data_IF_245651210468
#
_entry.id   IF_245651210468
#
_cell.length_a   1.000
_cell.length_b   1.000
_cell.length_c   1.000
_cell.angle_alpha   90.00
_cell.angle_beta   90.00
_cell.angle_gamma   90.00
#
_symmetry.space_group_name_H-M   'P 1'
#
loop_
_entity.id
_entity.type
_entity.pdbx_description
1 polymer ?
#
# COMPACT_ATOMS: atom_id res chain seq x y z
N UNK A 1 39.80 2.67 32.85
CA UNK A 1 38.58 1.69 34.33
C UNK A 1 36.80 2.10 33.34
N UNK A 2 36.43 0.86 33.19
CA UNK A 2 35.42 1.17 32.74
C UNK A 2 34.23 2.14 33.46
N UNK A 3 33.71 3.19 32.60
CA UNK A 3 33.07 4.34 33.22
C UNK A 3 31.47 3.92 33.48
N UNK A 4 31.50 4.15 35.29
CA UNK A 4 29.76 3.31 35.46
C UNK A 4 28.95 3.81 34.86
N UNK A 5 28.94 5.10 34.71
CA UNK A 5 28.03 5.52 34.10
C UNK A 5 27.32 5.35 32.89
N UNK A 6 28.76 5.56 31.49
CA UNK A 6 28.98 5.12 30.11
C UNK A 6 27.96 3.50 30.52
N UNK A 7 28.80 2.79 31.35
CA UNK A 7 27.96 1.05 31.16
C UNK A 7 26.29 1.40 31.52
N UNK A 8 26.09 2.08 32.20
CA UNK A 8 24.70 2.48 32.49
C UNK A 8 23.54 3.34 31.47
N UNK A 9 24.53 4.04 30.60
CA UNK A 9 23.79 4.56 29.51
C UNK A 9 23.77 3.40 28.74
N UNK A 10 24.96 2.68 28.40
CA UNK A 10 24.53 1.73 26.93
C UNK A 10 23.73 0.30 27.47
N UNK A 11 23.53 -0.16 28.54
CA UNK A 11 22.27 -0.76 29.28
C UNK A 11 20.86 -0.33 29.12
N UNK A 12 20.83 1.63 29.24
CA UNK A 12 19.68 1.82 29.44
C UNK A 12 19.14 1.60 27.66
N UNK A 13 19.96 2.20 27.25
CA UNK A 13 20.32 1.89 25.25
C UNK A 13 19.72 0.80 25.04
N UNK A 14 20.35 -0.17 25.50
CA UNK A 14 20.04 -1.69 25.06
C UNK A 14 18.68 -2.35 25.34
N UNK A 15 18.02 -2.16 26.73
CA UNK A 15 16.78 -2.45 27.01
C UNK A 15 15.87 -1.36 26.36
N UNK A 16 16.10 -0.07 26.38
CA UNK A 16 15.26 0.49 25.44
C UNK A 16 14.68 -0.10 23.94
N UNK A 17 15.92 0.14 23.17
CA UNK A 17 15.94 -1.08 21.74
C UNK A 17 15.51 -2.42 21.95
N UNK A 18 15.36 -2.64 22.86
CA UNK A 18 15.20 -4.18 22.54
C UNK A 18 13.26 -4.18 22.88
N UNK A 19 12.70 -3.68 24.08
CA UNK A 19 11.57 -3.05 24.50
C UNK A 19 11.01 -2.64 23.39
N UNK A 20 11.48 -1.56 22.50
CA UNK A 20 10.82 -0.87 21.47
C UNK A 20 10.96 -2.27 20.35
N UNK A 21 11.64 -2.97 20.10
CA UNK A 21 12.53 -4.01 18.39
C UNK A 21 10.44 -4.91 19.28
N UNK A 22 10.41 -5.29 20.51
CA UNK A 22 9.17 -6.09 21.10
C UNK A 22 7.85 -5.73 20.43
N UNK A 23 7.71 -3.77 20.93
CA UNK A 23 6.58 -2.76 20.88
C UNK A 23 6.35 -2.97 19.22
N UNK A 24 7.36 -2.46 18.78
CA UNK A 24 7.33 -2.03 17.36
C UNK A 24 6.90 -3.68 16.38
N UNK A 25 6.92 -4.81 16.65
CA UNK A 25 6.96 -5.68 16.26
C UNK A 25 5.08 -6.06 16.14
N UNK A 26 5.18 -5.94 17.59
CA UNK A 26 3.55 -6.53 17.82
C UNK A 26 2.54 -5.13 17.13
N UNK A 27 3.35 -3.96 17.16
CA UNK A 27 1.92 -2.86 16.65
C UNK A 27 2.10 -3.22 15.36
N UNK A 28 3.08 -3.69 14.72
CA UNK A 28 2.95 -3.88 12.92
C UNK A 28 1.92 -5.15 12.63
N UNK A 29 2.06 -5.97 13.42
CA UNK A 29 1.34 -7.31 13.67
C UNK A 29 -0.28 -6.77 13.40
N UNK A 30 -0.51 -6.14 14.83
CA UNK A 30 -2.10 -5.94 14.71
C UNK A 30 -2.31 -4.63 13.66
N UNK A 31 -1.93 -3.89 13.08
CA UNK A 31 -1.65 -3.15 11.66
C UNK A 31 -1.98 -3.96 10.48
N UNK A 32 -1.04 -4.93 10.51
CA UNK A 32 -1.00 -5.89 9.75
C UNK A 32 -2.79 -6.75 9.41
N UNK A 33 -2.86 -7.07 10.54
CA UNK A 33 -3.87 -7.69 10.69
C UNK A 33 -5.16 -6.78 10.07
N UNK A 34 -4.83 -5.54 10.92
CA UNK A 34 -6.45 -4.60 10.63
C UNK A 34 -6.50 -3.82 8.73
N UNK A 35 -5.23 -3.79 8.28
CA UNK A 35 -5.30 -3.28 6.77
C UNK A 35 -5.35 -4.76 6.54
N UNK A 36 -4.92 -5.81 6.57
CA UNK A 36 -5.63 -6.94 5.55
C UNK A 36 -6.70 -7.46 5.52
N UNK A 37 -7.63 -7.02 7.06
CA UNK A 37 -9.22 -7.13 6.92
C UNK A 37 -9.99 -6.28 6.16
N UNK A 38 -9.50 -4.96 5.90
CA UNK A 38 -10.05 -4.25 5.15
C UNK A 38 -10.02 -4.26 3.52
N UNK A 39 -8.72 -4.57 3.10
CA UNK A 39 -8.05 -4.69 2.22
C UNK A 39 -8.70 -6.13 1.27
N UNK A 40 -9.14 -7.25 1.89
CA UNK A 40 -9.39 -8.16 1.86
C UNK A 40 -10.85 -8.03 1.38
N UNK A 41 -11.97 -7.06 2.75
CA UNK A 41 -13.15 -7.16 2.26
C UNK A 41 -13.44 -5.67 0.99
N UNK A 42 -12.04 -5.06 0.85
CA UNK A 42 -12.02 -4.45 -0.43
C UNK A 42 -12.24 -5.41 -1.62
N UNK A 43 -11.11 -5.98 -1.99
CA UNK A 43 -10.46 -6.91 -2.58
C UNK A 43 -11.71 -8.00 -2.71
N UNK A 44 -12.29 -8.63 -1.83
CA UNK A 44 -13.49 -9.59 -2.59
C UNK A 44 -15.17 -8.50 -3.30
N UNK A 45 -14.66 -7.23 -3.49
CA UNK A 45 -15.64 -6.60 -4.46
C UNK A 45 -15.11 -7.10 -5.88
N UNK A 46 -13.90 -7.56 -6.25
CA UNK A 46 -13.43 -7.96 -7.28
C UNK A 46 -13.80 -9.04 -7.83
N UNK A 47 -13.88 -10.01 -6.98
CA UNK A 47 -14.52 -11.36 -6.98
C UNK A 47 -14.53 -11.98 -5.93
N UNK A 48 -14.87 -13.00 -6.21
CA UNK A 48 -15.12 -14.65 -5.06
C UNK A 48 -13.58 -15.11 -4.64
N UNK A 49 -13.53 -15.81 -3.57
CA UNK A 49 -12.60 -15.77 -2.80
C UNK A 49 -10.85 -15.21 -2.81
N UNK A 50 -10.67 -14.29 -1.92
CA UNK A 50 -9.25 -14.02 -1.61
C UNK A 50 -8.52 -14.59 -0.74
N UNK A 51 -7.21 -15.01 -1.76
CA UNK A 51 -6.67 -15.50 -1.38
C UNK A 51 -5.92 -14.29 -0.33
N UNK A 52 -4.66 -14.83 0.76
CA UNK A 52 -3.93 -13.91 1.57
C UNK A 52 -2.54 -14.80 1.98
N UNK A 53 -1.60 -13.90 1.54
CA UNK A 53 0.18 -14.51 1.55
C UNK A 53 0.90 -13.44 2.46
N UNK A 54 1.30 -13.58 3.74
CA UNK A 54 1.87 -12.84 4.44
C UNK A 54 3.46 -12.89 3.74
N UNK A 55 4.27 -11.61 4.28
CA UNK A 55 5.33 -11.00 3.39
C UNK A 55 6.17 -11.19 5.08
N UNK A 56 7.77 -11.77 5.08
CA UNK A 56 8.34 -11.33 6.12
C UNK A 56 8.02 -12.32 7.30
N UNK A 57 7.42 -12.53 7.26
CA UNK A 57 6.62 -13.90 8.63
C UNK A 57 5.25 -12.85 9.37
N UNK A 58 4.99 -11.98 8.47
CA UNK A 58 3.86 -11.50 8.82
C UNK A 58 3.96 -10.04 9.09
N UNK A 59 4.91 -9.33 9.38
CA UNK A 59 5.53 -8.18 10.14
C UNK A 59 6.20 -7.00 9.09
N UNK A 60 5.86 -7.44 7.50
CA UNK A 60 6.59 -6.99 6.35
C UNK A 60 5.63 -6.23 5.42
N UNK A 61 4.61 -7.13 5.50
CA UNK A 61 3.93 -6.79 4.65
C UNK A 61 2.35 -7.99 4.57
N UNK A 62 1.79 -7.91 3.10
CA UNK A 62 1.27 -9.44 2.62
C UNK A 62 0.71 -9.29 1.23
N UNK A 63 0.49 -9.63 0.20
CA UNK A 63 0.06 -9.98 -1.25
C UNK A 63 -1.69 -10.47 -0.60
N UNK A 64 -2.07 -10.18 -1.51
CA UNK A 64 -3.84 -10.89 -1.74
C UNK A 64 -4.02 -10.86 -3.35
N UNK A 65 -4.64 -11.79 -3.65
CA UNK A 65 -4.85 -12.10 -5.04
C UNK A 65 -6.50 -12.69 -4.90
N UNK A 66 -6.87 -12.38 -5.84
CA UNK A 66 -8.59 -12.62 -5.98
C UNK A 66 -8.63 -14.14 -6.86
N UNK A 67 -8.97 -15.14 -6.38
CA UNK A 67 -9.01 -16.35 -6.99
C UNK A 67 -9.97 -16.87 -8.04
N UNK A 68 -11.09 -15.78 -7.50
CA UNK A 68 -12.18 -16.13 -9.15
C UNK A 68 -12.68 -14.83 -9.35
N UNK A 69 -11.92 -13.60 -10.28
CA UNK A 69 -12.01 -12.53 -10.69
C UNK A 69 -13.80 -12.37 -11.39
N UNK A 70 -14.74 -11.32 -11.02
CA UNK A 70 -15.41 -11.02 -11.60
C UNK A 70 -15.70 -10.38 -13.20
N UNK A 71 -16.38 -9.93 -13.85
CA UNK A 71 -17.09 -9.05 -14.72
C UNK A 71 -15.75 -8.32 -15.38
N UNK A 72 -14.93 -8.48 -16.72
CA UNK A 72 -14.21 -7.57 -17.30
C UNK A 72 -12.92 -7.36 -16.69
N UNK A 73 -12.71 -8.09 -15.66
CA UNK A 73 -11.48 -8.74 -14.83
C UNK A 73 -10.73 -10.17 -15.08
N UNK A 74 -9.55 -10.16 -15.43
CA UNK A 74 -8.49 -11.02 -15.86
C UNK A 74 -8.25 -11.97 -14.46
N UNK A 75 -7.27 -10.67 -13.93
CA UNK A 75 -6.84 -11.41 -12.62
C UNK A 75 -6.57 -9.63 -11.56
N UNK A 76 -6.79 -9.78 -10.05
CA UNK A 76 -6.56 -9.11 -9.57
C UNK A 76 -5.29 -9.38 -8.30
N UNK A 77 -4.61 -8.39 -7.66
CA UNK A 77 -3.58 -8.55 -7.13
C UNK A 77 -3.49 -7.30 -6.27
N UNK A 78 -3.33 -7.53 -4.84
CA UNK A 78 -2.86 -6.39 -3.97
C UNK A 78 -1.43 -7.10 -2.85
N UNK A 79 -0.59 -5.98 -3.01
CA UNK A 79 0.84 -5.52 -2.59
C UNK A 79 0.50 -4.74 -1.80
N UNK A 80 0.39 -5.01 0.01
CA UNK A 80 0.72 -4.31 1.03
C UNK A 80 2.41 -4.73 1.33
N UNK A 81 3.28 -2.99 1.60
CA UNK A 81 4.27 -2.82 2.39
C UNK A 81 4.38 -2.13 3.76
N UNK A 82 4.62 -2.27 4.81
CA UNK A 82 4.46 -2.03 6.08
C UNK A 82 5.48 -1.69 6.30
N UNK A 83 5.33 -0.30 6.90
CA UNK A 83 6.42 0.61 7.57
C UNK A 83 7.49 0.04 8.33
N UNK A 84 8.34 -0.25 8.15
CA UNK A 84 9.83 -1.15 9.25
C UNK A 84 9.17 -0.70 10.90
N UNK A 85 8.59 -0.81 11.76
CA UNK A 85 8.16 0.01 13.09
C UNK A 85 9.17 -0.93 13.83
N UNK A 86 9.83 -2.15 13.84
CA UNK A 86 10.85 -2.35 14.56
C UNK A 86 11.86 -1.62 14.61
N UNK A 87 12.65 -1.15 13.94
CA UNK A 87 13.40 0.28 13.80
C UNK A 87 13.61 1.26 14.14
N UNK A 88 13.28 2.05 15.26
CA UNK A 88 12.50 3.19 16.11
C UNK A 88 13.41 4.16 15.30
N UNK A 89 15.12 4.47 14.81
CA UNK A 89 15.62 5.50 13.71
C UNK A 89 15.13 5.40 12.31
N UNK A 90 14.89 3.87 12.03
CA UNK A 90 14.27 3.91 10.51
C UNK A 90 13.09 4.29 10.27
N UNK A 91 12.27 4.04 11.25
CA UNK A 91 11.16 4.65 11.53
C UNK A 91 10.92 5.82 11.56
N UNK A 92 11.40 6.43 12.61
CA UNK A 92 11.61 7.32 12.71
C UNK A 92 12.17 8.71 11.51
N UNK A 93 12.73 8.07 10.62
CA UNK A 93 13.30 8.98 9.02
C UNK A 93 12.27 8.52 8.23
N UNK A 94 11.76 7.53 8.10
CA UNK A 94 10.99 6.98 6.94
C UNK A 94 10.03 7.72 7.34
N UNK A 95 9.33 8.36 8.35
CA UNK A 95 7.85 8.66 8.67
C UNK A 95 8.27 10.41 8.47
N UNK A 96 9.47 11.20 8.71
CA UNK A 96 9.57 12.41 8.30
C UNK A 96 10.09 12.58 6.99
N UNK A 97 10.15 11.33 6.16
CA UNK A 97 10.35 11.77 4.80
C UNK A 97 9.05 11.67 4.29
N UNK A 98 7.68 11.51 4.94
CA UNK A 98 6.27 11.24 4.57
C UNK A 98 5.61 9.97 4.23
N UNK A 99 7.10 8.82 4.10
CA UNK A 99 6.64 7.49 3.86
C UNK A 99 5.36 6.82 4.72
N UNK A 100 4.56 6.17 4.41
CA UNK A 100 3.56 5.49 5.21
C UNK A 100 3.48 4.02 4.73
N UNK A 101 2.27 2.89 5.34
CA UNK A 101 2.47 1.61 4.39
C UNK A 101 1.84 1.91 3.30
N UNK A 102 2.36 1.17 2.16
CA UNK A 102 2.79 0.96 0.62
C UNK A 102 1.54 0.07 0.09
N UNK A 103 0.18 0.49 -0.41
CA UNK A 103 -0.16 -0.42 -1.30
C UNK A 103 -0.17 -0.33 -2.69
N UNK A 104 0.24 -1.39 -3.50
CA UNK A 104 0.37 -1.49 -5.29
C UNK A 104 -0.99 -2.32 -5.70
N UNK A 105 -1.82 -1.93 -6.01
CA UNK A 105 -3.17 -2.89 -6.63
C UNK A 105 -2.59 -2.58 -8.07
N UNK A 106 -2.68 -4.06 -8.38
CA UNK A 106 -2.71 -4.38 -10.07
C UNK A 106 -3.85 -5.32 -10.11
N UNK A 107 -4.30 -4.66 -11.53
CA UNK A 107 -5.69 -5.29 -12.19
C UNK A 107 -5.69 -6.04 -13.44
N UNK A 108 -5.18 -7.11 -13.68
CA UNK A 108 -5.67 -6.98 -15.35
C UNK A 108 -6.71 -7.18 -15.77
N UNK A 109 -7.11 -6.59 -17.16
CA UNK A 109 -8.90 -6.26 -17.40
C UNK A 109 -8.63 -7.22 -18.50
N UNK A 110 -10.05 -7.13 -18.96
CA UNK A 110 -10.04 -8.45 -19.95
C UNK A 110 -10.10 -7.80 -21.64
N UNK A 111 -10.40 -6.24 -21.48
CA UNK A 111 -10.72 -5.96 -22.51
C UNK A 111 -9.07 -4.80 -22.81
N UNK A 112 -9.25 -4.01 -23.97
CA UNK A 112 -8.04 -3.08 -23.79
C UNK A 112 -8.05 -2.07 -23.44
N UNK A 113 -7.30 -1.47 -22.73
CA UNK A 113 -7.04 0.01 -21.89
C UNK A 113 -6.96 0.99 -22.95
N UNK A 114 -7.21 2.06 -22.78
CA UNK A 114 -6.65 3.48 -23.45
C UNK A 114 -5.40 3.85 -22.34
N UNK A 115 -4.07 3.84 -22.85
CA UNK A 115 -3.04 4.21 -22.60
C UNK A 115 -2.74 5.18 -21.29
N UNK A 116 -2.71 5.50 -20.42
CA UNK A 116 -3.16 6.57 -19.27
C UNK A 116 -1.87 6.69 -18.12
N UNK A 117 -1.70 7.51 -17.75
CA UNK A 117 -0.33 7.70 -16.72
C UNK A 117 -1.05 8.90 -15.44
N UNK A 118 -0.98 8.84 -14.49
CA UNK A 118 -1.48 9.83 -13.37
C UNK A 118 -0.34 9.43 -12.25
N UNK A 119 0.38 10.52 -11.93
CA UNK A 119 1.00 10.49 -10.90
C UNK A 119 0.54 11.66 -10.17
N UNK A 120 0.71 10.70 -9.30
CA UNK A 120 0.14 11.35 -7.44
C UNK A 120 1.01 12.24 -7.36
N UNK A 121 0.73 14.26 -7.24
CA UNK A 121 1.11 15.27 -6.87
C UNK A 121 0.80 15.14 -5.40
N UNK A 122 1.46 15.39 -4.43
CA UNK A 122 1.14 15.28 -3.42
C UNK A 122 0.68 16.46 -2.96
N UNK A 123 -0.95 16.50 -2.77
CA UNK A 123 -1.97 17.84 -2.48
C UNK A 123 -3.33 16.96 -2.94
N UNK A 124 -4.38 17.93 -1.64
CA UNK A 124 -5.79 17.20 -1.79
C UNK A 124 -6.79 17.05 -3.52
N UNK A 125 -5.93 18.11 -4.50
CA UNK A 125 -6.51 17.86 -5.57
C UNK A 125 -6.14 16.85 -6.60
N UNK A 126 -5.59 15.90 -6.21
CA UNK A 126 -5.29 14.71 -7.29
C UNK A 126 -6.61 13.88 -7.75
N UNK A 127 -7.58 14.35 -8.17
CA UNK A 127 -8.30 13.67 -9.19
C UNK A 127 -9.31 12.67 -8.70
N UNK A 128 -8.39 11.50 -7.63
CA UNK A 128 -9.51 10.43 -7.38
C UNK A 128 -9.70 10.13 -5.81
N UNK A 129 -9.72 11.33 -5.46
CA UNK A 129 -9.92 11.03 -3.53
C UNK A 129 -8.84 10.35 -2.72
N UNK A 130 -8.36 9.78 -3.09
CA UNK A 130 -6.93 9.45 -2.56
C UNK A 130 -5.83 10.21 -2.04
N UNK A 131 -5.86 10.35 -0.88
CA UNK A 131 -4.96 11.25 -0.21
C UNK A 131 -3.55 11.17 -0.58
N UNK A 132 -3.20 10.06 -0.75
CA UNK A 132 -1.68 9.37 -1.07
C UNK A 132 -1.59 8.69 -2.09
N UNK A 133 -1.98 9.05 -3.43
CA UNK A 133 -1.67 8.69 -4.57
C UNK A 133 -0.65 8.52 -4.67
N UNK A 134 0.53 7.90 -5.09
CA UNK A 134 1.48 8.22 -5.73
C UNK A 134 1.31 7.48 -7.31
N UNK A 135 0.85 6.46 -7.45
CA UNK A 135 0.57 6.13 -9.15
C UNK A 135 -0.86 5.79 -9.13
N UNK A 136 -1.05 5.87 -10.54
CA UNK A 136 -2.21 5.26 -11.50
C UNK A 136 -2.08 5.16 -12.22
N UNK A 137 -1.80 3.66 -13.43
CA UNK A 137 -1.41 3.77 -14.63
C UNK A 137 -2.38 2.88 -15.37
N UNK A 138 -2.79 3.17 -16.24
CA UNK A 138 -3.58 1.85 -17.89
C UNK A 138 -2.35 1.58 -18.68
N UNK A 139 -1.74 0.38 -19.24
CA UNK A 139 -1.39 -0.01 -20.48
C UNK A 139 -1.98 -0.52 -20.84
N UNK A 140 -2.07 -0.52 -22.73
CA UNK A 140 -2.77 -2.05 -23.44
C UNK A 140 -2.33 -3.20 -23.99
N UNK A 141 -1.00 -2.95 -23.71
CA UNK A 141 -0.13 -4.49 -24.42
C UNK A 141 -0.41 -5.61 -23.72
N UNK A 142 -0.18 -5.10 -22.09
CA UNK A 142 -1.03 -6.29 -21.21
C UNK A 142 -2.44 -5.17 -20.73
N UNK A 143 -3.25 -5.57 -20.73
CA UNK A 143 -3.87 -4.93 -19.96
C UNK A 143 -4.18 -4.53 -18.73
N UNK A 144 -3.63 -4.10 -17.64
CA UNK A 144 -3.14 -3.95 -16.73
C UNK A 144 -3.57 -2.49 -15.79
N UNK A 145 -4.04 -2.54 -15.01
CA UNK A 145 -4.53 -0.75 -13.97
C UNK A 145 -3.27 -1.28 -13.09
N UNK A 146 -2.90 -0.49 -12.99
CA UNK A 146 -1.80 -0.39 -11.91
C UNK A 146 -1.93 1.14 -10.88
N UNK A 147 -2.29 0.98 -9.45
CA UNK A 147 -2.95 1.98 -8.40
C UNK A 147 -1.94 1.67 -7.38
N UNK A 148 -1.14 2.40 -7.44
CA UNK A 148 0.18 2.61 -6.08
C UNK A 148 -0.31 3.77 -5.16
N UNK A 149 -0.40 3.63 -3.99
CA UNK A 149 -0.59 4.59 -3.14
C UNK A 149 -0.28 4.20 -1.39
N UNK A 150 -0.39 5.45 -0.55
CA UNK A 150 -0.15 5.18 0.99
C UNK A 150 -0.88 5.22 1.68
N UNK A 151 -1.27 4.73 3.08
CA UNK A 151 -1.92 4.87 4.04
C UNK A 151 -1.73 5.04 5.09
N UNK A 152 -2.01 6.08 5.58
CA UNK A 152 -2.04 6.39 7.32
C UNK A 152 -2.70 5.68 7.97
N UNK A 153 -2.10 5.45 9.81
CA UNK A 153 -3.17 5.28 10.35
C UNK A 153 -4.60 6.65 10.66
N UNK A 154 -6.02 5.69 10.57
CA UNK A 154 -7.10 6.96 9.95
C UNK A 154 -7.28 7.19 8.79
N UNK A 155 -6.15 6.37 7.28
CA UNK A 155 -6.73 6.70 6.14
C UNK A 155 -7.16 5.23 5.29
N UNK A 156 -7.39 4.36 6.59
CA UNK A 156 -8.07 3.02 5.81
C UNK A 156 -9.29 2.89 4.74
N UNK A 157 -10.04 3.99 4.71
CA UNK A 157 -10.95 4.39 3.82
C UNK A 157 -10.63 4.08 2.45
N UNK A 158 -9.27 4.69 2.32
CA UNK A 158 -8.59 5.42 0.96
C UNK A 158 -8.58 3.41 0.29
N UNK A 159 -7.90 2.36 1.11
CA UNK A 159 -8.40 1.25 0.15
C UNK A 159 -9.77 0.55 -0.48
N UNK A 160 -10.70 0.71 0.07
CA UNK A 160 -11.63 0.62 -0.76
C UNK A 160 -11.79 1.44 -2.19
N UNK A 161 -11.94 2.92 -2.16
CA UNK A 161 -11.29 3.47 -2.49
C UNK A 161 -10.28 3.44 -3.98
N UNK A 162 -9.22 3.03 -3.66
CA UNK A 162 -8.40 2.57 -4.67
C UNK A 162 -9.27 1.32 -5.12
N UNK A 163 -9.10 0.63 -4.75
CA UNK A 163 -9.83 -0.71 -5.32
C UNK A 163 -11.34 -0.64 -6.32
N UNK A 164 -12.08 0.16 -6.03
CA UNK A 164 -13.47 1.11 -6.93
C UNK A 164 -12.86 1.79 -8.08
N UNK A 165 -11.89 2.47 -8.21
CA UNK A 165 -10.93 3.51 -8.63
C UNK A 165 -10.52 2.57 -10.25
N UNK A 166 -10.01 1.08 -9.39
CA UNK A 166 -9.10 0.71 -10.49
C UNK A 166 -9.89 -0.69 -11.09
N UNK A 167 -10.92 -0.87 -10.51
CA UNK A 167 -12.45 -1.83 -11.15
C UNK A 167 -12.99 -0.77 -12.15
N UNK A 168 -13.18 0.46 -11.87
CA UNK A 168 -13.74 1.59 -13.11
C UNK A 168 -12.70 1.62 -13.92
N UNK A 169 -11.49 1.62 -13.98
CA UNK A 169 -10.49 1.75 -14.48
C UNK A 169 -10.25 0.57 -15.59
N UNK A 170 -10.38 -0.82 -15.14
CA UNK A 170 -10.40 -2.01 -15.10
C UNK A 170 -11.54 -2.37 -16.20
N UNK A 171 -13.01 -2.46 -15.98
CA UNK A 171 -13.73 -2.20 -16.74
C UNK A 171 -14.29 -0.85 -17.91
N UNK A 172 -13.78 -0.08 -18.17
CA UNK A 172 -13.67 0.79 -18.92
C UNK A 172 -14.68 2.16 -18.56
N UNK A 173 -15.52 1.85 -17.30
CA UNK A 173 -16.31 2.91 -16.60
C UNK A 173 -15.52 4.47 -16.21
N UNK A 174 -14.28 4.18 -15.91
CA UNK A 174 -13.91 5.10 -15.82
C UNK A 174 -12.16 5.33 -16.89
N UNK A 175 -12.24 6.77 -16.81
CA UNK A 175 -11.18 7.09 -17.81
C UNK A 175 -9.76 7.68 -16.99
N UNK A 176 -8.51 7.96 -17.12
CA UNK A 176 -7.80 8.51 -16.76
C UNK A 176 -7.79 9.63 -17.41
N UNK A 177 -7.64 10.62 -17.62
CA UNK A 177 -7.38 12.14 -18.42
C UNK A 177 -5.89 11.91 -18.63
N UNK A 178 -5.51 11.85 -20.02
CA UNK A 178 -4.51 11.68 -20.69
C UNK A 178 -3.56 13.23 -20.33
N UNK A 179 -2.59 13.14 -19.23
CA UNK A 179 -1.75 14.39 -19.68
C UNK A 179 -1.55 14.81 -20.54
N UNK A 180 -1.35 15.17 -21.75
CA UNK A 180 -0.98 15.53 -22.65
C UNK A 180 0.63 15.66 -22.25
N UNK A 181 1.08 15.45 -23.49
CA UNK A 181 2.42 15.51 -23.65
C UNK A 181 2.39 16.81 -24.31
N UNK A 182 1.96 18.11 -23.27
CA UNK A 182 2.31 19.05 -24.04
C UNK A 182 3.53 20.11 -23.24
N UNK A 183 4.62 19.47 -24.81
CA UNK A 183 5.45 19.85 -25.07
C UNK A 183 5.75 21.79 -24.42
N UNK A 184 7.63 21.71 -23.43
CA UNK A 184 8.23 22.56 -23.99
C UNK A 184 8.88 22.48 -22.21
#
# INVERSE_FOLDING_TARGET
MPEPLLDRIALAVAVLLVLWWVAGRQWNRHRAVQLARVAREAMATLGGDVTLRALGGGTSGFIMEVGRPGPGIRSAQMLCLLEPRDFPLAWAWTRWRGRRDQFILKIEATASLRPARLEGRSGPAGGFGLRRLVLAATQAQSPHVQVSFGVGPGEESDIPRAVQLAAGLARGELQLAARGQDSA
#
